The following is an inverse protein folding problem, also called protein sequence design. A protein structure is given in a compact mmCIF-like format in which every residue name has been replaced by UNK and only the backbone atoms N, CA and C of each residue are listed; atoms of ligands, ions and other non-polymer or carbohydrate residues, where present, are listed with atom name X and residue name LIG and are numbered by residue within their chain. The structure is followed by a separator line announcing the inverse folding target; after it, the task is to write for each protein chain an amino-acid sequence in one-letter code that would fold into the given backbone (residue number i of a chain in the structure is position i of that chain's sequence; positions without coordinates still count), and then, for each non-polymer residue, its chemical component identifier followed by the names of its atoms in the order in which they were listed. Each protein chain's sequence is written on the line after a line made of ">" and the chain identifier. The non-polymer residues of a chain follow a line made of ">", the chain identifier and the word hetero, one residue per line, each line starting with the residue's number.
data_IF_129561219648
#
_entry.id   IF_129561219648
#
_cell.length_a   1.000
_cell.length_b   1.000
_cell.length_c   1.000
_cell.angle_alpha   90.00
_cell.angle_beta   90.00
_cell.angle_gamma   90.00
#
_symmetry.space_group_name_H-M   'P 1'
#
loop_
_entity.id
_entity.type
_entity.pdbx_description
1 polymer ?
#
# COMPACT_ATOMS: atom_id res chain seq x y z
N UNK A 1 -10.88 -26.66 2.45
CA UNK A 1 -11.80 -25.45 2.11
C UNK A 1 -11.53 -24.62 1.09
N UNK A 2 -12.55 -24.57 0.98
CA UNK A 2 -12.36 -23.83 -0.68
C UNK A 2 -12.16 -22.37 -0.08
N UNK A 3 -11.71 -21.59 -0.93
CA UNK A 3 -10.97 -20.00 -0.77
C UNK A 3 -12.30 -19.45 -1.47
N UNK A 4 -13.14 -19.04 -0.72
CA UNK A 4 -14.76 -17.75 -0.89
C UNK A 4 -14.05 -16.60 -1.22
N UNK A 5 -14.62 -16.15 -2.44
CA UNK A 5 -14.13 -14.96 -2.58
C UNK A 5 -14.49 -13.61 -1.06
N UNK A 6 -13.79 -12.99 -1.14
CA UNK A 6 -14.29 -12.17 -0.38
C UNK A 6 -15.76 -11.18 -0.47
N UNK A 7 -16.71 -10.96 0.23
CA UNK A 7 -17.61 -10.68 0.50
C UNK A 7 -17.15 -8.73 -0.49
N UNK A 8 -17.96 -8.09 -1.22
CA UNK A 8 -18.21 -6.56 -0.98
C UNK A 8 -18.23 -5.67 0.18
N UNK A 9 -18.77 -6.06 0.96
CA UNK A 9 -17.76 -5.14 2.36
C UNK A 9 -16.56 -5.60 2.80
N UNK A 10 -16.04 -6.79 3.08
CA UNK A 10 -14.63 -7.16 3.00
C UNK A 10 -13.61 -6.33 2.41
N UNK A 11 -14.05 -6.32 0.76
CA UNK A 11 -12.91 -5.98 -0.05
C UNK A 11 -13.18 -4.14 0.29
N UNK A 12 -14.15 -3.59 0.56
CA UNK A 12 -13.98 -2.43 0.93
C UNK A 12 -12.84 -2.08 1.68
N UNK A 13 -13.26 -2.44 3.07
CA UNK A 13 -12.50 -2.54 4.46
C UNK A 13 -11.45 -2.96 4.07
N UNK A 14 -10.83 -3.90 3.45
CA UNK A 14 -9.41 -4.16 2.77
C UNK A 14 -8.78 -2.84 1.94
N UNK A 15 -9.26 -2.34 1.35
CA UNK A 15 -8.98 -0.99 0.23
C UNK A 15 -9.01 -0.19 1.05
N UNK A 16 -9.55 0.32 2.31
CA UNK A 16 -9.63 1.18 3.28
C UNK A 16 -8.18 1.08 3.83
N UNK A 17 -8.02 -0.50 4.25
CA UNK A 17 -6.52 -0.47 5.17
C UNK A 17 -5.37 -0.29 4.35
N UNK A 18 -5.64 -0.51 2.77
CA UNK A 18 -4.58 -0.19 1.82
C UNK A 18 -4.13 1.33 1.54
N UNK A 19 -5.57 1.72 1.62
CA UNK A 19 -5.44 3.76 1.72
C UNK A 19 -4.10 4.15 2.94
N UNK A 20 -4.30 3.17 3.84
CA UNK A 20 -3.63 3.58 4.95
C UNK A 20 -1.92 3.72 4.75
N UNK A 21 -2.00 2.83 3.70
CA UNK A 21 -0.33 2.38 3.07
C UNK A 21 -0.17 3.08 2.22
N UNK A 22 -1.10 3.49 1.72
CA UNK A 22 -0.42 4.45 0.13
C UNK A 22 -0.45 5.68 1.14
N UNK A 23 -1.33 5.91 2.08
CA UNK A 23 -0.25 7.42 2.59
C UNK A 23 0.68 7.46 3.07
N UNK A 24 1.02 6.48 3.69
CA UNK A 24 2.37 6.27 4.24
C UNK A 24 3.48 6.20 3.30
N UNK A 25 3.57 5.79 2.50
CA UNK A 25 4.38 5.71 1.20
C UNK A 25 4.37 7.09 0.75
N UNK A 26 3.05 7.84 0.67
CA UNK A 26 3.08 8.90 -0.18
C UNK A 26 3.38 10.11 0.95
N UNK A 27 3.59 10.21 1.70
CA UNK A 27 3.86 11.25 3.26
C UNK A 27 5.34 11.08 2.62
N UNK A 28 6.27 9.92 3.46
CA UNK A 28 7.73 9.44 3.26
C UNK A 28 8.61 10.13 2.10
N UNK A 29 7.60 9.70 0.60
CA UNK A 29 8.50 10.22 -0.34
C UNK A 29 8.35 11.45 -0.94
N UNK A 30 7.02 11.71 -0.24
CA UNK A 30 7.01 14.00 -0.50
C UNK A 30 7.84 14.70 0.27
N UNK A 31 8.30 13.40 1.41
CA UNK A 31 9.36 13.85 2.61
C UNK A 31 8.93 14.30 3.53
N UNK A 32 7.83 14.00 4.40
CA UNK A 32 6.78 14.66 5.25
C UNK A 32 7.10 13.84 6.52
N UNK A 33 7.79 13.26 6.64
CA UNK A 33 8.67 11.99 7.67
C UNK A 33 9.89 12.73 7.89
N UNK A 34 10.62 13.83 8.13
CA UNK A 34 11.87 14.10 8.68
C UNK A 34 12.03 13.91 10.37
N UNK A 35 11.42 13.44 10.80
CA UNK A 35 11.67 13.20 12.27
C UNK A 35 12.19 11.87 12.00
N UNK A 36 12.10 10.85 11.23
CA UNK A 36 12.46 9.57 11.17
C UNK A 36 13.67 9.54 10.41
N UNK A 37 14.71 8.46 11.02
CA UNK A 37 16.05 8.20 10.21
C UNK A 37 15.83 7.66 8.70
N UNK A 38 16.75 7.65 8.51
CA UNK A 38 16.64 7.06 6.93
C UNK A 38 16.41 5.28 7.07
N UNK A 39 16.97 4.98 7.70
CA UNK A 39 16.68 3.38 8.05
C UNK A 39 14.72 3.12 8.81
N UNK A 40 14.51 4.04 9.57
CA UNK A 40 13.14 3.84 9.20
C UNK A 40 12.36 3.73 8.40
N UNK A 41 12.40 5.19 7.94
CA UNK A 41 12.05 5.31 6.34
C UNK A 41 11.62 4.59 5.43
N UNK A 42 13.18 4.13 4.76
CA UNK A 42 12.66 2.84 4.36
C UNK A 42 12.28 1.37 4.47
N UNK A 43 12.31 1.66 6.03
CA UNK A 43 11.47 -0.09 6.43
C UNK A 43 9.84 0.33 5.91
N UNK A 44 9.62 1.78 6.55
CA UNK A 44 8.72 1.98 6.78
C UNK A 44 7.37 1.56 5.01
N UNK A 45 8.51 2.29 4.01
CA UNK A 45 8.20 2.19 2.55
C UNK A 45 8.14 0.50 2.10
N UNK A 46 8.98 -0.10 2.04
CA UNK A 46 9.33 -1.39 1.98
C UNK A 46 8.49 -1.97 2.54
N UNK A 47 7.56 -2.29 3.49
CA UNK A 47 6.40 -3.06 4.12
C UNK A 47 5.53 -3.03 3.71
N UNK A 48 5.25 -1.23 3.59
CA UNK A 48 3.88 -0.82 2.93
C UNK A 48 3.69 -1.49 1.26
N UNK A 49 5.01 -1.50 0.52
CA UNK A 49 4.91 -1.35 -0.74
C UNK A 49 4.72 -2.94 -0.57
N UNK A 50 4.96 -4.18 -0.11
CA UNK A 50 4.82 -5.67 0.09
C UNK A 50 3.25 -5.60 0.56
N UNK A 51 3.05 -5.39 1.18
CA UNK A 51 1.41 -5.12 1.45
C UNK A 51 0.64 -4.84 0.64
N UNK A 52 1.10 -3.39 -0.38
CA UNK A 52 -0.02 -3.63 -1.42
C UNK A 52 0.44 -4.58 -2.46
N UNK A 53 1.34 -4.75 -2.79
CA UNK A 53 1.30 -6.08 -3.70
C UNK A 53 1.02 -7.03 -3.42
N UNK A 54 0.94 -7.59 -2.42
CA UNK A 54 0.51 -8.90 -1.60
C UNK A 54 -1.39 -8.80 -1.87
N UNK A 55 -2.03 -7.59 -1.68
CA UNK A 55 -3.52 -7.26 -1.85
C UNK A 55 -3.49 -6.76 -3.12
N UNK A 56 -3.11 -6.36 -4.28
CA UNK A 56 -3.42 -6.34 -5.62
C UNK A 56 -3.04 -7.32 -6.23
N UNK A 57 -2.29 -8.12 -5.82
CA UNK A 57 -2.36 -9.52 -6.63
C UNK A 57 -3.60 -10.45 -6.94
N UNK A 58 -4.27 -10.36 -5.25
CA UNK A 58 -5.47 -11.30 -5.37
C UNK A 58 -6.32 -10.36 -6.97
N UNK A 59 -7.49 -11.19 -6.85
CA UNK A 59 -8.18 -10.86 -8.62
C UNK A 59 -9.66 -10.70 -8.19
N UNK A 60 -10.34 -10.14 -6.85
CA UNK A 60 -11.63 -9.74 -6.58
C UNK A 60 -11.43 -8.56 -6.36
N UNK A 61 -11.22 -7.46 -6.98
CA UNK A 61 -11.27 -5.82 -6.47
C UNK A 61 -12.74 -5.45 -7.38
N UNK A 62 -13.47 -5.91 -7.70
CA UNK A 62 -14.71 -5.91 -8.62
C UNK A 62 -15.29 -4.58 -7.67
N UNK A 63 -15.39 -3.16 -8.76
CA UNK A 63 -15.98 -2.25 -8.32
C UNK A 63 -14.80 -1.34 -7.27
N UNK A 64 -13.68 -1.52 -7.25
CA UNK A 64 -12.54 -0.95 -6.32
C UNK A 64 -11.98 -0.35 -7.27
N UNK A 65 -11.33 1.02 -6.76
CA UNK A 65 -10.41 1.91 -7.70
C UNK A 65 -9.05 1.69 -7.31
N UNK A 66 -8.18 0.88 -8.36
CA UNK A 66 -6.85 0.29 -7.60
C UNK A 66 -5.81 1.36 -7.80
N UNK A 67 -6.24 2.29 -8.59
CA UNK A 67 -5.15 3.58 -9.31
C UNK A 67 -3.88 3.75 -7.99
N UNK A 68 -4.85 3.89 -7.25
CA UNK A 68 -3.95 5.16 -6.11
C UNK A 68 -2.62 3.83 -4.84
N UNK A 69 -2.78 2.60 -5.10
CA UNK A 69 -2.49 1.72 -4.94
C UNK A 69 -1.46 1.56 -5.87
N UNK A 70 -1.81 1.24 -6.71
CA UNK A 70 -0.84 0.78 -7.85
C UNK A 70 0.57 2.22 -8.15
N UNK A 71 0.00 3.30 -7.81
CA UNK A 71 0.85 4.45 -7.92
C UNK A 71 1.73 4.43 -6.94
N UNK A 72 1.05 4.11 -5.45
CA UNK A 72 1.49 3.95 -4.47
C UNK A 72 3.20 3.04 -4.47
N UNK A 73 2.60 1.65 -5.16
CA UNK A 73 3.76 0.62 -5.22
C UNK A 73 4.99 1.55 -6.45
N UNK A 74 4.60 1.75 -7.09
CA UNK A 74 5.50 2.45 -8.33
C UNK A 74 6.21 3.24 -7.85
N UNK A 75 5.53 4.47 -6.91
CA UNK A 75 6.60 5.68 -6.30
C UNK A 75 7.68 4.88 -4.58
N UNK A 76 6.62 3.37 -4.02
CA UNK A 76 7.66 3.44 -3.31
C UNK A 76 8.53 2.65 -3.45
N UNK A 77 8.50 1.76 -4.91
CA UNK A 77 9.56 1.31 -5.35
C UNK A 77 10.63 1.57 -5.89
N UNK A 78 10.88 2.75 -6.62
CA UNK A 78 11.60 3.89 -6.93
C UNK A 78 12.62 4.48 -5.33
N UNK A 79 11.87 4.57 -4.58
CA UNK A 79 11.94 5.60 -3.11
C UNK A 79 13.82 4.77 -2.42
N UNK A 80 14.56 5.73 -2.37
CA UNK A 80 15.25 5.32 -1.87
C UNK A 80 15.89 6.35 -0.60
N UNK A 81 15.71 5.93 0.61
CA UNK A 81 15.97 7.12 1.31
C UNK A 81 17.61 7.35 1.84
N UNK A 82 17.56 8.87 2.04
CA UNK A 82 18.90 8.96 2.29
C UNK A 82 19.34 10.27 3.80
#
# INVERSE_FOLDING_TARGET
>A
MTDEARTAEQRTQDHTAMGHSVDLINDIVAGNQDDLDAADRQDIVDRNVEHLQLMVAKDDWDGEDMTASNSAITAGQGYTAT
#
